data_IF_595344603318
#
_entry.id   IF_595344603318
#
_cell.length_a   1.000
_cell.length_b   1.000
_cell.length_c   1.000
_cell.angle_alpha   90.00
_cell.angle_beta   90.00
_cell.angle_gamma   90.00
#
_symmetry.space_group_name_H-M   'P 1'
#
loop_
_entity.id
_entity.type
_entity.pdbx_description
1 polymer ?
#
# COMPACT_ATOMS: atom_id res chain seq x y z
N UNK A 1 -18.44 15.18 -16.31
CA UNK A 1 -17.06 14.93 -14.95
C UNK A 1 -16.65 13.75 -15.23
N UNK A 2 -15.02 13.71 -15.39
CA UNK A 2 -14.21 12.64 -15.33
C UNK A 2 -15.07 11.18 -14.51
N UNK A 3 -15.38 10.38 -14.47
CA UNK A 3 -15.35 9.06 -14.07
C UNK A 3 -14.31 8.78 -13.01
N UNK A 4 -14.67 8.22 -11.79
CA UNK A 4 -13.33 8.21 -10.84
C UNK A 4 -12.60 9.43 -10.34
N UNK A 5 -13.51 10.74 -10.02
CA UNK A 5 -12.90 11.48 -9.43
C UNK A 5 -13.58 11.34 -8.10
N UNK A 6 -12.74 12.08 -6.95
CA UNK A 6 -12.51 12.00 -5.53
C UNK A 6 -12.27 13.73 -5.39
N UNK A 7 -12.90 13.84 -4.79
CA UNK A 7 -12.57 15.58 -3.77
C UNK A 7 -12.15 15.31 -2.63
N UNK A 8 -10.88 15.30 -2.31
CA UNK A 8 -10.11 15.02 -1.19
C UNK A 8 -10.37 16.70 -0.39
N UNK A 9 -10.99 16.77 0.77
CA UNK A 9 -11.52 18.52 0.81
C UNK A 9 -10.49 19.30 1.52
N UNK A 10 -8.99 18.61 1.93
CA UNK A 10 -8.09 19.06 2.19
C UNK A 10 -6.58 18.45 2.55
N UNK A 11 -5.74 18.84 2.46
CA UNK A 11 -4.59 17.81 2.65
C UNK A 11 -3.96 18.75 3.88
N UNK A 12 -3.61 17.83 4.86
CA UNK A 12 -3.30 17.77 6.24
C UNK A 12 -2.96 18.86 7.00
N UNK A 13 -4.24 19.01 7.10
CA UNK A 13 -4.56 20.82 8.12
C UNK A 13 -4.05 20.32 9.15
N UNK A 14 -3.43 19.26 10.08
CA UNK A 14 -2.91 19.79 11.18
C UNK A 14 -1.55 20.13 10.86
N UNK A 15 -0.58 19.90 9.30
CA UNK A 15 0.55 20.78 9.64
C UNK A 15 0.19 22.05 9.38
N UNK A 16 1.09 23.29 9.97
CA UNK A 16 1.00 24.88 10.14
C UNK A 16 1.11 25.33 8.55
N UNK A 17 1.77 24.75 7.92
CA UNK A 17 2.38 25.42 6.06
C UNK A 17 1.07 24.86 5.06
N UNK A 18 0.37 24.08 5.70
CA UNK A 18 -1.00 23.58 4.92
C UNK A 18 -2.06 24.16 5.46
N UNK A 19 -2.55 24.72 6.67
CA UNK A 19 -3.74 25.17 7.46
C UNK A 19 -2.80 25.71 9.01
N UNK A 20 -2.51 27.10 8.63
CA UNK A 20 -2.64 27.94 9.78
C UNK A 20 -3.43 28.51 10.80
N UNK A 21 -4.55 28.02 11.04
CA UNK A 21 -5.46 28.35 11.59
C UNK A 21 -5.76 27.04 12.56
N UNK A 22 -7.34 27.43 13.13
CA UNK A 22 -7.34 26.47 14.71
C UNK A 22 -8.27 25.32 13.77
N UNK A 23 -8.21 24.05 14.15
CA UNK A 23 -9.25 23.11 14.17
C UNK A 23 -10.79 23.57 14.27
N UNK A 24 -11.02 24.41 14.92
CA UNK A 24 -13.06 24.88 14.72
C UNK A 24 -12.65 25.52 13.62
N UNK A 25 -11.99 26.04 12.85
CA UNK A 25 -12.17 26.85 11.72
C UNK A 25 -11.95 26.15 10.82
N UNK A 26 -10.95 25.21 10.67
CA UNK A 26 -10.71 23.81 9.54
C UNK A 26 -12.51 23.23 9.48
N UNK A 27 -12.61 22.70 10.42
CA UNK A 27 -14.08 21.76 10.68
C UNK A 27 -15.51 22.34 9.88
N UNK A 28 -14.94 24.25 10.44
CA UNK A 28 -16.05 24.86 9.44
C UNK A 28 -15.81 25.14 8.25
N UNK A 29 -15.03 24.84 7.62
CA UNK A 29 -14.35 24.88 6.34
C UNK A 29 -15.03 23.50 5.64
N UNK A 30 -14.31 22.70 6.35
CA UNK A 30 -14.68 21.00 6.36
C UNK A 30 -16.87 21.05 5.66
N UNK A 31 -17.09 21.46 6.90
CA UNK A 31 -18.52 21.44 6.67
C UNK A 31 -19.59 22.04 5.42
N UNK A 32 -18.96 23.33 5.36
CA UNK A 32 -19.35 24.37 4.05
C UNK A 32 -18.92 23.46 2.70
N UNK A 33 -17.21 23.33 2.51
CA UNK A 33 -16.97 22.36 1.64
C UNK A 33 -17.82 21.27 1.11
N UNK A 34 -17.76 20.29 2.19
CA UNK A 34 -18.59 18.79 1.87
C UNK A 34 -20.11 19.48 1.23
N UNK A 35 -20.97 20.04 2.23
CA UNK A 35 -22.22 20.23 1.88
C UNK A 35 -22.30 21.11 0.15
N UNK A 36 -21.65 21.89 0.11
CA UNK A 36 -21.61 22.73 -1.55
C UNK A 36 -21.34 21.71 -2.60
N UNK A 37 -19.73 20.82 -2.22
CA UNK A 37 -19.70 19.52 -3.04
C UNK A 37 -20.71 18.68 -3.69
N UNK A 38 -21.16 18.47 -2.48
CA UNK A 38 -22.72 17.16 -2.18
C UNK A 38 -23.86 18.09 -3.33
N UNK A 39 -23.91 18.91 -2.99
CA UNK A 39 -25.18 20.24 -3.89
C UNK A 39 -24.79 20.21 -4.70
N UNK A 40 -23.87 20.49 -5.52
CA UNK A 40 -23.09 20.68 -6.78
C UNK A 40 -23.23 19.38 -7.73
N UNK A 41 -22.44 18.20 -7.17
CA UNK A 41 -22.21 16.80 -7.84
C UNK A 41 -23.22 15.63 -7.04
N UNK A 42 -23.65 15.93 -6.04
CA UNK A 42 -24.04 14.65 -5.72
C UNK A 42 -23.66 13.03 -5.69
N UNK A 43 -23.75 12.15 -5.88
CA UNK A 43 -23.32 11.12 -5.19
C UNK A 43 -22.45 10.48 -6.87
N UNK A 44 -22.55 11.67 -8.21
CA UNK A 44 -21.05 11.65 -9.14
C UNK A 44 -20.19 11.68 -9.15
N UNK A 45 -19.59 12.62 -7.59
CA UNK A 45 -18.07 12.85 -7.30
C UNK A 45 -18.34 11.95 -5.63
N UNK A 46 -17.28 11.46 -5.49
CA UNK A 46 -17.46 10.55 -3.77
C UNK A 46 -16.24 11.99 -3.19
N UNK A 47 -16.42 12.11 -1.62
CA UNK A 47 -15.40 13.22 -0.72
C UNK A 47 -14.01 11.92 -0.22
N UNK A 48 -13.79 12.62 0.12
CA UNK A 48 -12.32 12.17 0.75
C UNK A 48 -12.19 12.86 1.94
N UNK A 49 -11.29 12.58 3.28
CA UNK A 49 -10.69 12.70 4.16
C UNK A 49 -11.04 12.26 5.50
N UNK A 50 -10.19 13.15 6.54
CA UNK A 50 -10.08 14.02 6.83
C UNK A 50 -8.41 14.61 6.13
N UNK A 51 -7.42 13.66 5.77
CA UNK A 51 -6.68 13.52 5.30
C UNK A 51 -5.60 14.16 6.02
N UNK A 52 -5.27 13.72 7.26
CA UNK A 52 -4.72 14.25 8.42
C UNK A 52 -3.28 13.04 8.10
N UNK A 53 -1.54 14.34 7.85
CA UNK A 53 -0.36 13.53 7.66
C UNK A 53 -0.27 12.31 8.90
N UNK A 54 -0.71 12.43 10.31
CA UNK A 54 -1.13 11.45 11.39
C UNK A 54 -2.10 10.61 10.61
N UNK A 55 -1.53 9.44 11.40
CA UNK A 55 -2.48 7.82 11.89
C UNK A 55 -3.70 8.17 12.80
N UNK A 56 -4.83 7.27 12.70
CA UNK A 56 -6.22 7.40 13.50
C UNK A 56 -5.50 7.56 14.84
N UNK A 57 -5.77 8.48 15.69
CA UNK A 57 -5.74 8.57 17.34
C UNK A 57 -7.06 8.69 18.07
N UNK A 58 -6.94 8.16 18.90
CA UNK A 58 -8.39 7.89 20.08
C UNK A 58 -8.50 9.28 20.92
N UNK A 59 -7.08 9.66 21.00
CA UNK A 59 -6.85 10.72 22.01
C UNK A 59 -6.00 11.82 21.26
N UNK A 60 -6.26 11.92 19.63
CA UNK A 60 -5.74 12.88 18.81
C UNK A 60 -6.99 13.76 18.76
N UNK A 61 -6.85 15.30 18.93
CA UNK A 61 -7.71 16.14 18.86
C UNK A 61 -8.39 16.27 17.32
N UNK A 62 -7.08 16.58 16.35
CA UNK A 62 -7.85 16.24 15.46
C UNK A 62 -8.79 15.67 14.42
N UNK A 63 -8.14 14.02 14.97
CA UNK A 63 -8.98 12.70 14.81
C UNK A 63 -10.33 13.23 15.38
N UNK A 64 -10.15 13.14 16.67
CA UNK A 64 -11.53 13.01 17.68
C UNK A 64 -12.57 14.07 17.65
N UNK A 65 -12.25 15.59 17.36
CA UNK A 65 -13.04 16.78 17.24
C UNK A 65 -13.59 16.67 15.73
N UNK A 66 -12.78 15.99 14.50
CA UNK A 66 -13.39 15.87 13.26
C UNK A 66 -14.76 14.78 13.35
N UNK A 67 -13.87 13.50 13.68
CA UNK A 67 -15.07 12.65 13.62
C UNK A 67 -16.22 13.06 14.67
N UNK A 68 -16.26 13.93 15.62
CA UNK A 68 -17.58 14.04 16.47
C UNK A 68 -18.05 15.58 15.41
N UNK A 69 -17.52 15.84 14.82
CA UNK A 69 -18.01 17.47 13.90
C UNK A 69 -18.92 16.79 12.81
N UNK A 70 -17.95 15.77 12.27
CA UNK A 70 -18.52 15.22 10.88
C UNK A 70 -19.73 14.35 11.30
N UNK A 71 -20.11 13.56 11.90
CA UNK A 71 -21.62 12.88 12.70
C UNK A 71 -22.62 14.18 13.01
N UNK A 72 -22.60 14.91 13.42
CA UNK A 72 -23.64 16.29 13.87
C UNK A 72 -23.74 17.37 12.55
N UNK A 73 -22.19 17.61 11.91
CA UNK A 73 -22.82 18.55 10.85
C UNK A 73 -23.82 17.66 9.55
N UNK A 74 -23.65 16.17 9.78
CA UNK A 74 -23.96 15.40 8.17
C UNK A 74 -22.71 15.56 7.23
N UNK A 75 -21.56 16.13 7.65
CA UNK A 75 -20.53 15.78 6.37
C UNK A 75 -19.47 14.90 6.48
N UNK A 76 -20.22 13.43 6.74
CA UNK A 76 -19.18 12.52 6.48
C UNK A 76 -19.06 12.42 5.65
N UNK A 77 -17.52 11.67 4.87
CA UNK A 77 -17.04 11.90 3.68
C UNK A 77 -17.24 10.32 3.23
N UNK A 78 -17.21 9.79 1.68
CA UNK A 78 -17.45 8.66 1.38
C UNK A 78 -16.28 8.03 1.22
N UNK A 79 -15.10 7.94 1.82
CA UNK A 79 -13.63 7.64 1.57
C UNK A 79 -13.38 8.48 2.86
N UNK A 80 -12.80 7.46 4.00
CA UNK A 80 -11.82 8.04 5.26
C UNK A 80 -10.18 7.56 4.58
N UNK A 81 -9.45 9.08 4.90
CA UNK A 81 -8.09 9.37 4.30
C UNK A 81 -7.15 9.95 5.47
N UNK A 82 -6.03 9.73 5.31
CA UNK A 82 -4.93 9.91 6.08
C UNK A 82 -3.84 9.09 5.43
N UNK A 83 -2.72 9.65 5.98
CA UNK A 83 -1.04 9.15 5.24
C UNK A 83 -0.53 8.20 6.20
N UNK A 84 -0.09 7.28 5.53
CA UNK A 84 0.80 6.01 5.79
C UNK A 84 2.12 6.92 5.56
N UNK A 85 3.02 7.86 5.86
CA UNK A 85 4.18 8.35 5.96
C UNK A 85 5.27 8.58 6.94
N UNK A 86 4.79 7.91 8.60
CA UNK A 86 5.44 7.78 9.51
C UNK A 86 6.71 7.21 9.39
N UNK A 87 7.13 6.65 7.98
CA UNK A 87 8.34 6.03 8.00
C UNK A 87 8.05 4.37 8.77
N UNK A 88 9.11 4.03 9.48
CA UNK A 88 9.29 2.40 10.25
C UNK A 88 8.26 2.34 11.15
N UNK A 89 7.83 3.98 11.74
CA UNK A 89 6.78 3.93 12.80
C UNK A 89 5.25 3.55 11.87
N UNK A 90 5.49 3.77 10.75
CA UNK A 90 4.15 3.62 9.90
C UNK A 90 3.46 2.01 10.38
N UNK A 91 2.22 2.22 10.62
CA UNK A 91 1.52 0.35 10.86
C UNK A 91 -0.15 0.59 10.18
N UNK A 92 -0.01 0.19 9.27
CA UNK A 92 -1.70 0.21 8.62
C UNK A 92 -2.66 -0.58 8.93
N UNK A 93 -2.27 -1.67 10.13
CA UNK A 93 -3.20 -2.63 10.84
C UNK A 93 -3.86 -2.05 12.00
N UNK A 94 -2.25 -1.38 12.64
CA UNK A 94 -2.86 -0.86 13.86
C UNK A 94 -3.82 0.98 13.43
N UNK A 95 -3.03 1.49 12.75
CA UNK A 95 -4.19 2.36 12.23
C UNK A 95 -5.67 2.29 12.05
N UNK A 96 -5.80 1.04 11.20
CA UNK A 96 -7.28 0.80 11.07
C UNK A 96 -8.13 0.01 11.95
N UNK A 97 -7.64 -0.31 12.74
CA UNK A 97 -8.12 -0.83 14.35
C UNK A 97 -8.13 0.39 15.01
N UNK A 98 -7.50 1.67 15.09
CA UNK A 98 -7.94 2.49 15.77
C UNK A 98 -9.07 3.56 15.49
N UNK A 99 -8.73 3.32 13.50
CA UNK A 99 -9.65 3.79 13.10
C UNK A 99 -11.56 3.22 13.63
N UNK A 100 -11.04 2.13 13.30
CA UNK A 100 -12.47 1.31 13.49
C UNK A 100 -13.06 1.66 15.50
N UNK A 101 -11.93 2.21 16.31
CA UNK A 101 -12.40 2.84 17.15
C UNK A 101 -13.23 3.91 17.57
N UNK A 102 -12.66 4.78 16.54
CA UNK A 102 -13.18 6.21 16.74
C UNK A 102 -14.53 6.02 15.62
N UNK A 103 -14.48 5.26 15.07
CA UNK A 103 -16.11 5.32 13.96
C UNK A 103 -17.16 4.15 15.06
N UNK A 104 -16.68 3.63 16.09
CA UNK A 104 -17.59 3.35 16.55
C UNK A 104 -18.03 4.10 17.88
N UNK A 105 -17.04 4.73 18.29
CA UNK A 105 -17.02 5.92 19.49
C UNK A 105 -17.96 7.11 19.08
N UNK A 106 -18.12 7.35 17.64
CA UNK A 106 -18.45 8.35 17.16
C UNK A 106 -20.12 8.27 16.55
N UNK A 107 -19.95 6.97 16.47
CA UNK A 107 -21.40 6.72 15.33
C UNK A 107 -21.50 6.90 14.45
N UNK A 108 -19.97 6.74 13.53
CA UNK A 108 -20.10 6.83 12.10
C UNK A 108 -19.66 5.65 11.22
N UNK A 109 -20.39 5.50 9.89
CA UNK A 109 -20.45 4.23 8.97
C UNK A 109 -19.13 3.39 8.80
N UNK A 110 -18.85 2.62 8.45
CA UNK A 110 -17.92 2.25 7.25
C UNK A 110 -17.86 2.56 5.90
N UNK A 111 -16.62 2.79 5.72
CA UNK A 111 -16.31 3.38 3.98
C UNK A 111 -15.29 3.11 3.96
N UNK A 112 -14.76 3.23 2.29
CA UNK A 112 -13.82 3.07 1.98
C UNK A 112 -12.82 3.52 2.46
N UNK A 113 -11.84 2.91 2.78
CA UNK A 113 -10.40 3.50 2.92
C UNK A 113 -9.18 3.82 1.67
N UNK A 114 -9.02 5.34 1.79
CA UNK A 114 -8.36 5.51 0.86
C UNK A 114 -6.61 6.74 1.27
N UNK A 115 -5.77 5.71 1.68
CA UNK A 115 -4.63 5.71 1.96
C UNK A 115 -3.94 6.23 0.78
N UNK A 116 -4.10 7.72 0.81
CA UNK A 116 -3.76 8.76 -0.57
C UNK A 116 -2.24 9.56 -0.58
N UNK A 117 -1.66 9.00 0.29
CA UNK A 117 -0.10 9.32 0.74
C UNK A 117 0.43 8.05 1.60
N UNK A 118 0.90 7.19 1.19
CA UNK A 118 2.13 5.95 1.63
C UNK A 118 3.47 5.97 1.53
N UNK A 119 4.25 5.42 2.24
CA UNK A 119 5.63 5.22 2.44
C UNK A 119 6.43 6.34 1.97
N UNK A 120 7.37 7.02 3.45
CA UNK A 120 8.30 7.42 3.08
C UNK A 120 9.56 7.44 1.88
N UNK A 121 10.20 8.63 1.77
CA UNK A 121 11.03 7.93 0.68
C UNK A 121 12.10 6.85 0.60
N UNK A 122 12.56 6.42 1.71
CA UNK A 122 13.53 5.36 2.04
C UNK A 122 12.47 3.97 1.99
N UNK A 123 11.55 3.98 2.46
CA UNK A 123 10.58 3.06 2.19
C UNK A 123 10.11 2.13 0.77
N UNK A 124 10.01 3.17 -0.22
CA UNK A 124 9.86 3.45 -1.68
C UNK A 124 11.03 2.43 -2.41
N UNK A 125 11.23 1.36 -2.09
CA UNK A 125 12.23 0.37 -1.99
C UNK A 125 11.18 -0.84 -2.58
N UNK A 126 11.57 -1.70 -3.52
CA UNK A 126 10.88 -3.02 -3.98
C UNK A 126 10.35 -3.47 -2.78
N UNK A 127 11.27 -3.91 -1.62
CA UNK A 127 10.87 -4.43 -0.08
C UNK A 127 9.84 -3.99 0.32
N UNK A 128 9.68 -2.57 0.29
CA UNK A 128 8.86 -1.71 1.31
C UNK A 128 7.34 -1.62 0.40
N UNK A 129 7.55 -1.52 -1.23
CA UNK A 129 6.13 -1.58 -2.22
C UNK A 129 5.63 -2.94 -2.00
N UNK A 130 6.44 -3.95 -1.90
CA UNK A 130 5.42 -5.67 -1.44
C UNK A 130 4.68 -5.40 -0.69
N UNK A 131 5.57 -4.18 0.53
CA UNK A 131 4.81 -4.74 2.14
C UNK A 131 3.64 -3.89 2.13
N UNK A 132 3.26 -2.64 1.29
CA UNK A 132 2.13 -1.65 1.70
C UNK A 132 1.20 -2.74 0.27
N UNK A 133 1.57 -2.52 -0.51
CA UNK A 133 0.74 -3.69 -1.36
C UNK A 133 0.11 -5.09 -0.41
N UNK A 134 0.85 -5.02 0.33
CA UNK A 134 0.04 -6.83 1.10
C UNK A 134 -0.84 -5.88 2.43
N UNK A 135 -0.48 -4.97 2.70
CA UNK A 135 -1.14 -4.52 3.85
C UNK A 135 -2.50 -4.10 3.39
N UNK A 136 -2.62 -3.05 2.51
CA UNK A 136 -3.82 -2.69 1.80
C UNK A 136 -4.89 -3.39 1.16
N UNK A 137 -3.97 -4.69 0.31
CA UNK A 137 -4.64 -5.90 -0.17
C UNK A 137 -5.98 -6.54 0.94
N UNK A 138 -4.84 -6.72 2.47
CA UNK A 138 -6.02 -7.49 3.27
C UNK A 138 -6.99 -6.83 3.78
N UNK A 139 -6.88 -5.10 3.63
CA UNK A 139 -8.08 -4.98 4.46
C UNK A 139 -8.83 -4.06 3.14
N UNK A 140 -8.62 -4.56 1.91
CA UNK A 140 -9.43 -3.73 0.28
C UNK A 140 -8.92 -2.08 0.45
N UNK A 141 -7.91 -1.75 0.94
CA UNK A 141 -8.18 -0.04 1.27
C UNK A 141 -7.49 0.24 -0.54
N UNK A 142 -7.77 1.05 -0.72
CA UNK A 142 -6.96 2.16 -1.93
C UNK A 142 -5.53 2.58 -1.19
N UNK A 143 -4.54 2.70 -1.92
CA UNK A 143 -3.15 3.09 -1.97
C UNK A 143 -2.55 4.01 -3.12
N UNK A 144 -2.48 5.56 -2.80
CA UNK A 144 -1.46 5.90 -3.50
C UNK A 144 -0.21 6.33 -3.24
N UNK A 145 1.05 6.14 -3.62
CA UNK A 145 2.21 6.29 -3.10
C UNK A 145 2.54 7.55 -3.15
N UNK A 146 3.03 8.08 -1.73
CA UNK A 146 3.24 9.62 -1.51
C UNK A 146 4.36 10.03 -2.54
N UNK A 147 4.72 11.16 -2.73
CA UNK A 147 5.47 11.89 -4.12
C UNK A 147 6.50 12.68 -2.96
N UNK A 148 7.87 12.28 -2.91
CA UNK A 148 8.77 13.17 -1.93
C UNK A 148 9.45 13.70 -2.92
N UNK A 149 9.62 14.01 -3.84
CA UNK A 149 10.65 14.30 -5.17
C UNK A 149 10.13 16.07 -5.02
N UNK A 150 11.03 16.80 -5.30
CA UNK A 150 11.54 18.37 -5.96
C UNK A 150 11.38 18.84 -7.23
N UNK A 151 10.93 19.94 -7.67
CA UNK A 151 10.88 20.53 -8.78
C UNK A 151 10.89 19.65 -10.05
N UNK A 152 11.76 19.34 -11.06
CA UNK A 152 11.02 19.08 -12.29
C UNK A 152 10.43 17.45 -11.93
N UNK A 153 11.53 16.85 -10.91
CA UNK A 153 11.26 15.02 -10.45
C UNK A 153 9.44 14.86 -10.04
N UNK A 154 9.22 16.15 -9.35
CA UNK A 154 7.89 15.64 -8.82
C UNK A 154 6.59 15.43 -9.54
N UNK A 155 6.88 15.95 -10.77
CA UNK A 155 5.89 16.37 -11.82
C UNK A 155 5.77 15.22 -13.11
N UNK A 156 6.90 14.17 -13.13
CA UNK A 156 7.83 13.73 -14.34
C UNK A 156 8.18 12.02 -13.77
N UNK A 157 8.20 11.74 -12.80
CA UNK A 157 8.78 10.38 -12.24
C UNK A 157 8.15 9.13 -11.70
N UNK A 158 7.04 9.98 -11.77
CA UNK A 158 5.66 8.68 -11.26
C UNK A 158 5.91 9.12 -9.79
N UNK A 159 6.35 9.71 -8.97
CA UNK A 159 6.54 9.08 -7.29
C UNK A 159 8.06 7.92 -7.52
N UNK A 160 9.70 8.05 -8.43
CA UNK A 160 10.53 7.25 -8.67
C UNK A 160 10.19 6.18 -8.79
N UNK A 161 9.05 5.86 -9.63
CA UNK A 161 8.47 4.41 -10.54
C UNK A 161 9.56 4.65 -11.69
N UNK A 162 9.71 5.85 -12.39
CA UNK A 162 10.61 5.80 -13.44
C UNK A 162 11.69 6.86 -13.28
N UNK A 163 12.37 7.18 -13.94
CA UNK A 163 13.66 7.67 -13.91
C UNK A 163 14.04 8.17 -15.70
N UNK A 164 14.84 9.04 -16.22
CA UNK A 164 15.53 9.36 -17.39
C UNK A 164 17.26 9.85 -16.94
N UNK A 165 17.74 10.21 -18.00
CA UNK A 165 19.12 10.47 -18.33
C UNK A 165 19.46 11.31 -17.40
N UNK A 166 18.48 12.44 -17.72
CA UNK A 166 18.77 13.48 -16.87
C UNK A 166 17.38 13.82 -15.81
N UNK A 167 17.43 13.45 -14.69
CA UNK A 167 16.18 13.30 -14.17
C UNK A 167 15.49 15.08 -13.96
N UNK A 168 16.78 15.99 -13.82
CA UNK A 168 16.41 17.26 -13.11
C UNK A 168 15.94 18.49 -14.90
N UNK A 169 16.51 18.18 -15.82
CA UNK A 169 15.48 18.13 -17.41
C UNK A 169 14.51 18.02 -17.85
N UNK A 170 13.64 19.04 -17.24
CA UNK A 170 12.23 18.55 -17.81
C UNK A 170 11.88 18.39 -19.79
N UNK A 171 12.96 18.23 -20.05
CA UNK A 171 13.24 17.93 -21.92
C UNK A 171 14.05 16.98 -22.39
N UNK A 172 14.56 15.95 -21.02
CA UNK A 172 15.41 15.06 -20.95
C UNK A 172 13.85 13.58 -21.55
N UNK A 173 14.63 12.38 -22.10
CA UNK A 173 13.45 12.00 -22.99
C UNK A 173 14.28 10.67 -22.56
N UNK A 174 13.78 9.01 -22.92
CA UNK A 174 14.39 8.25 -22.58
C UNK A 174 13.72 7.38 -21.68
N UNK A 175 12.63 7.55 -20.88
CA UNK A 175 12.23 6.83 -19.75
C UNK A 175 12.42 5.49 -19.40
N UNK A 176 13.00 5.07 -18.04
CA UNK A 176 13.33 4.00 -18.02
C UNK A 176 12.46 3.19 -16.69
N UNK A 177 12.52 2.28 -16.43
CA UNK A 177 11.82 1.81 -14.92
C UNK A 177 12.55 2.05 -13.68
N UNK A 178 12.62 2.17 -12.83
CA UNK A 178 13.21 1.70 -11.38
C UNK A 178 13.02 0.87 -11.13
N UNK A 179 13.59 0.03 -9.89
CA UNK A 179 13.10 -0.89 -8.75
C UNK A 179 11.92 -1.48 -8.76
N UNK A 180 11.21 -0.45 -8.42
CA UNK A 180 9.39 -0.73 -7.54
C UNK A 180 8.79 -0.70 -8.51
N UNK A 181 8.79 -0.10 -9.83
CA UNK A 181 8.19 -0.09 -10.76
C UNK A 181 7.73 -1.67 -11.78
N UNK A 182 9.19 -2.63 -11.09
CA UNK A 182 8.72 -3.72 -11.42
C UNK A 182 8.07 -4.79 -10.52
N UNK A 183 8.07 -4.35 -9.58
CA UNK A 183 6.95 -4.86 -8.06
C UNK A 183 5.31 -4.45 -8.58
N UNK A 184 5.51 -2.97 -9.07
CA UNK A 184 4.04 -2.69 -9.05
C UNK A 184 3.04 -3.27 -10.31
N UNK A 185 4.56 -3.40 -11.49
CA UNK A 185 4.48 -4.06 -12.47
C UNK A 185 3.60 -5.55 -12.46
N UNK A 186 4.74 -6.52 -12.01
CA UNK A 186 4.36 -7.70 -11.72
C UNK A 186 3.15 -7.74 -11.10
N UNK A 187 2.89 -7.05 -9.76
CA UNK A 187 1.40 -7.11 -9.18
C UNK A 187 0.19 -6.71 -9.68
N UNK A 188 0.24 -5.81 -10.74
CA UNK A 188 -0.97 -5.56 -11.86
C UNK A 188 -1.34 -6.16 -12.63
N UNK A 189 0.18 -7.02 -13.21
CA UNK A 189 -0.08 -8.40 -14.32
C UNK A 189 -0.01 -10.03 -13.92
N UNK A 190 0.43 -10.10 -12.67
CA UNK A 190 0.72 -11.32 -12.50
C UNK A 190 0.22 -11.64 -11.82
N UNK A 191 -0.39 -10.88 -10.61
CA UNK A 191 -1.00 -11.73 -9.30
C UNK A 191 -2.66 -11.30 -10.16
N UNK A 192 -3.08 -12.22 -10.77
CA UNK A 192 -3.92 -12.82 -11.14
C UNK A 192 -4.92 -13.69 -10.20
N UNK A 193 -6.33 -13.74 -10.74
CA UNK A 193 -7.45 -14.59 -9.87
C UNK A 193 -7.97 -14.63 -8.62
N UNK A 194 -8.19 -14.76 -7.67
CA UNK A 194 -8.61 -14.62 -6.22
C UNK A 194 -7.76 -14.38 -5.43
N UNK A 195 -7.52 -13.34 -4.74
CA UNK A 195 -6.79 -13.35 -3.20
C UNK A 195 -7.48 -14.08 -2.31
N UNK A 196 -6.03 -14.50 -1.31
CA UNK A 196 -6.67 -15.58 -0.63
C UNK A 196 -5.78 -14.45 0.89
N UNK A 197 -6.51 -15.40 1.89
CA UNK A 197 -5.74 -15.03 3.37
C UNK A 197 -4.66 -14.65 3.29
N UNK A 198 -4.19 -13.54 4.06
CA UNK A 198 -2.44 -13.68 4.34
C UNK A 198 -2.34 -13.23 5.58
N UNK A 199 -1.28 -13.38 6.72
CA UNK A 199 -1.14 -12.99 7.73
C UNK A 199 0.59 -12.00 8.48
N UNK A 200 0.66 -10.93 8.42
CA UNK A 200 1.76 -10.54 8.87
C UNK A 200 2.23 -11.19 9.47
N UNK A 201 4.26 -11.26 9.45
CA UNK A 201 4.26 -11.55 10.91
C UNK A 201 4.30 -11.69 12.07
N UNK A 202 4.97 -12.06 13.22
CA UNK A 202 4.76 -11.40 14.60
C UNK A 202 5.07 -10.86 15.23
N UNK A 203 6.28 -10.24 14.11
CA UNK A 203 7.12 -8.69 14.74
C UNK A 203 6.37 -7.62 13.39
N UNK A 204 5.32 -7.47 13.01
CA UNK A 204 5.09 -6.70 11.71
C UNK A 204 5.43 -6.57 10.42
N UNK A 205 7.15 -7.09 10.74
CA UNK A 205 8.07 -6.51 9.76
C UNK A 205 7.71 -7.30 8.39
N UNK A 206 7.34 -8.39 8.07
CA UNK A 206 7.18 -9.16 6.94
C UNK A 206 5.88 -9.44 6.59
N UNK A 207 5.22 -9.36 4.97
CA UNK A 207 3.92 -9.81 4.87
C UNK A 207 4.22 -10.30 3.78
N UNK A 208 3.01 -10.69 3.06
CA UNK A 208 2.62 -10.98 2.07
C UNK A 208 1.16 -10.56 1.26
N UNK A 209 1.16 -10.64 -0.31
CA UNK A 209 -0.03 -10.70 -0.91
C UNK A 209 0.21 -11.78 -1.58
N UNK A 210 -1.00 -12.51 -1.87
CA UNK A 210 -1.20 -14.09 -2.41
C UNK A 210 -2.20 -13.82 -2.71
N UNK A 211 -2.44 -14.65 -4.79
CA UNK A 211 -3.76 -14.91 -4.98
C UNK A 211 -3.63 -16.45 -5.84
N UNK A 212 -4.53 -16.81 -6.51
CA UNK A 212 -4.75 -17.99 -6.90
C UNK A 212 -5.66 -17.70 -8.13
N UNK A 213 -5.50 -18.77 -9.54
CA UNK A 213 -5.66 -18.42 -10.78
C UNK A 213 -5.91 -20.15 -10.90
N UNK A 214 -7.05 -19.93 -10.96
CA UNK A 214 -7.70 -21.26 -11.24
C UNK A 214 -7.47 -21.36 -12.67
N UNK A 215 -7.74 -21.03 -13.60
CA UNK A 215 -7.61 -20.58 -15.25
C UNK A 215 -6.52 -20.94 -15.59
N UNK A 216 -5.37 -20.50 -14.96
CA UNK A 216 -3.88 -20.69 -15.42
C UNK A 216 -3.24 -21.49 -14.93
N UNK A 217 -3.61 -21.68 -13.47
CA UNK A 217 -3.47 -23.57 -12.56
C UNK A 217 -2.08 -22.51 -11.83
N UNK A 218 -2.04 -21.84 -11.13
CA UNK A 218 -0.83 -20.99 -10.88
C UNK A 218 -1.32 -20.14 -9.37
N UNK A 219 -0.32 -20.36 -8.33
CA UNK A 219 -0.98 -19.72 -7.10
C UNK A 219 0.49 -18.82 -7.20
N UNK A 220 0.57 -17.91 -6.79
CA UNK A 220 1.69 -16.52 -6.54
C UNK A 220 1.05 -15.80 -4.87
N UNK A 221 3.05 -15.61 -4.92
CA UNK A 221 2.82 -15.09 -3.28
C UNK A 221 4.21 -13.61 -3.33
N UNK A 222 3.68 -12.60 -3.16
CA UNK A 222 4.41 -11.71 -3.39
C UNK A 222 5.11 -11.18 -1.13
N UNK A 223 6.24 -11.24 -1.66
CA UNK A 223 6.36 -11.05 -0.62
C UNK A 223 7.37 -9.61 -0.04
N UNK A 224 6.91 -8.48 0.66
CA UNK A 224 7.78 -7.49 1.33
C UNK A 224 7.86 -7.65 2.76
N UNK A 225 8.87 -6.84 3.48
CA UNK A 225 9.22 -6.53 4.44
C UNK A 225 8.89 -4.54 4.73
N UNK A 226 8.68 -4.45 5.72
CA UNK A 226 8.90 -3.19 6.22
C UNK A 226 10.58 -2.27 6.48
N UNK A 227 10.60 -1.39 5.28
CA UNK A 227 12.23 -1.38 5.51
C UNK A 227 12.06 -0.30 6.97
N UNK A 228 13.32 -0.11 7.38
CA UNK A 228 14.52 -0.53 7.29
C UNK A 228 14.38 -2.37 7.70
N UNK A 229 14.48 -3.34 7.71
CA UNK A 229 14.22 -4.97 7.81
C UNK A 229 15.28 -5.91 7.24
N UNK A 230 15.94 -6.54 7.81
CA UNK A 230 16.77 -7.91 7.65
C UNK A 230 16.44 -8.97 8.72
N UNK A 231 16.85 -10.55 8.00
CA UNK A 231 16.78 -11.19 8.53
C UNK A 231 15.92 -12.62 8.20
N UNK A 232 16.05 -13.48 8.73
CA UNK A 232 14.92 -14.69 8.14
C UNK A 232 13.63 -14.86 8.76
N UNK A 233 12.63 -14.61 7.93
CA UNK A 233 11.17 -15.70 7.92
C UNK A 233 10.74 -16.81 7.70
N UNK A 234 10.23 -17.40 8.24
CA UNK A 234 9.68 -18.84 7.79
C UNK A 234 8.08 -18.73 7.33
N UNK A 235 7.58 -18.41 6.20
CA UNK A 235 6.22 -18.26 5.76
C UNK A 235 5.87 -19.73 4.92
N UNK A 236 4.80 -20.03 5.82
CA UNK A 236 3.47 -20.98 5.76
C UNK A 236 2.71 -21.16 4.55
N UNK A 237 2.72 -21.78 3.79
CA UNK A 237 1.79 -22.02 2.92
C UNK A 237 0.63 -23.37 3.05
N UNK A 238 -0.67 -22.93 3.74
CA UNK A 238 -1.19 -24.25 3.93
C UNK A 238 -2.86 -24.16 3.15
N UNK A 239 -3.38 -25.74 3.31
CA UNK A 239 -4.36 -25.51 2.52
C UNK A 239 -4.52 -26.14 1.01
N UNK A 240 -2.98 -26.64 0.86
CA UNK A 240 -2.67 -26.78 -0.72
C UNK A 240 -3.77 -28.11 -0.84
N UNK A 241 -3.93 -29.00 -0.11
CA UNK A 241 -5.06 -30.02 -0.86
C UNK A 241 -6.12 -29.39 -1.41
N UNK A 242 -6.56 -27.93 -0.99
CA UNK A 242 -7.93 -27.22 -1.36
C UNK A 242 -7.76 -27.10 -3.10
N UNK A 243 -6.22 -26.90 -3.37
CA UNK A 243 -5.84 -26.19 -4.64
C UNK A 243 -6.00 -27.80 -5.40
N UNK A 244 -6.23 -28.96 -4.46
CA UNK A 244 -5.32 -30.46 -5.24
C UNK A 244 -3.90 -31.31 -5.19
N UNK A 245 -3.64 -30.14 -4.97
CA UNK A 245 -2.05 -30.49 -4.15
C UNK A 245 -2.29 -31.51 -3.38
N UNK A 246 -0.93 -32.43 -3.45
CA UNK A 246 -1.09 -33.83 -2.12
C UNK A 246 -0.72 -33.31 -0.44
N UNK A 247 -1.14 -33.90 0.42
CA UNK A 247 -1.04 -33.78 1.63
C UNK A 247 0.65 -34.18 2.03
N UNK A 248 1.44 -34.74 0.96
CA UNK A 248 2.90 -34.82 1.34
C UNK A 248 3.21 -35.36 -0.19
N UNK A 249 4.86 -34.63 -0.38
CA UNK A 249 5.51 -34.71 -1.32
C UNK A 249 6.21 -33.62 -1.91
N UNK A 250 6.72 -33.09 -3.16
CA UNK A 250 7.41 -32.02 -3.20
C UNK A 250 6.71 -31.26 -3.97
N UNK A 251 6.45 -29.57 -3.81
CA UNK A 251 6.09 -28.79 -4.47
C UNK A 251 7.16 -28.06 -4.73
N UNK A 252 6.97 -27.93 -6.04
CA UNK A 252 7.83 -27.08 -6.91
C UNK A 252 7.76 -25.40 -7.03
N UNK A 253 8.27 -24.93 -6.60
CA UNK A 253 8.19 -23.51 -6.45
C UNK A 253 9.30 -22.38 -7.46
N UNK A 254 9.05 -21.98 -8.32
CA UNK A 254 9.58 -20.95 -8.52
C UNK A 254 10.01 -19.64 -8.13
N UNK A 255 10.61 -18.67 -7.78
CA UNK A 255 11.42 -17.54 -7.48
C UNK A 255 12.25 -16.25 -8.10
N UNK A 256 11.51 -15.25 -7.94
CA UNK A 256 11.72 -14.10 -8.56
C UNK A 256 11.96 -13.05 -7.89
N UNK A 257 13.15 -12.35 -8.23
CA UNK A 257 13.99 -11.22 -7.28
C UNK A 257 13.96 -10.03 -8.32
N UNK A 258 13.52 -8.98 -7.22
CA UNK A 258 13.40 -7.59 -7.77
C UNK A 258 14.16 -7.14 -6.71
N UNK A 259 15.02 -5.89 -7.74
CA UNK A 259 16.51 -5.94 -7.00
C UNK A 259 15.91 -4.10 -7.15
N UNK A 260 17.53 -3.23 -6.92
CA UNK A 260 17.27 -2.00 -7.33
C UNK A 260 18.80 -1.70 -7.58
N UNK A 261 18.82 -0.75 -8.73
CA UNK A 261 20.04 -0.02 -9.23
C UNK A 261 21.15 0.47 -8.32
N UNK A 262 22.20 1.15 -8.11
CA UNK A 262 22.99 1.43 -7.52
C UNK A 262 22.77 2.63 -6.86
N UNK A 263 21.48 3.76 -7.74
CA UNK A 263 20.79 4.66 -7.14
C UNK A 263 19.39 4.03 -6.94
N UNK A 264 18.71 3.78 -5.46
CA UNK A 264 17.33 3.13 -5.66
C UNK A 264 15.98 3.93 -6.10
N UNK A 265 16.63 5.48 -6.81
CA UNK A 265 15.35 6.42 -7.12
C UNK A 265 15.58 6.86 -8.57
N UNK A 266 16.70 6.29 -8.90
CA UNK A 266 16.76 7.11 -10.17
C UNK A 266 18.05 6.11 -11.48
N UNK A 267 18.70 5.10 -10.60
CA UNK A 267 18.57 3.82 -11.62
C UNK A 267 18.23 3.35 -12.54
N UNK A 268 18.24 3.08 -14.02
CA UNK A 268 17.90 2.17 -14.36
C UNK A 268 17.95 0.36 -14.21
N UNK A 269 16.74 -0.08 -13.90
CA UNK A 269 16.41 -1.25 -13.38
C UNK A 269 15.81 -2.42 -14.62
N UNK A 270 16.66 -4.07 -15.16
CA UNK A 270 15.88 -4.51 -15.97
C UNK A 270 15.21 -5.29 -15.22
N UNK A 271 14.06 -6.41 -15.75
CA UNK A 271 13.11 -7.38 -15.12
C UNK A 271 13.49 -8.12 -14.10
N UNK A 272 12.47 -8.12 -13.33
CA UNK A 272 12.75 -9.18 -12.17
C UNK A 272 13.44 -10.82 -12.79
N UNK A 273 14.61 -10.69 -11.95
CA UNK A 273 15.43 -12.22 -12.02
C UNK A 273 14.69 -13.29 -11.75
N UNK A 274 14.57 -14.31 -12.56
CA UNK A 274 14.11 -15.35 -12.35
C UNK A 274 15.06 -16.23 -11.51
N UNK A 275 15.31 -16.80 -10.41
CA UNK A 275 16.04 -17.73 -9.57
C UNK A 275 16.24 -19.25 -10.06
N UNK A 276 14.98 -19.51 -10.43
CA UNK A 276 14.85 -20.75 -10.85
C UNK A 276 13.80 -21.62 -10.11
N UNK A 277 13.40 -22.74 -10.39
CA UNK A 277 12.20 -23.71 -9.72
C UNK A 277 12.80 -24.60 -9.42
N UNK A 278 12.54 -24.89 -7.71
CA UNK A 278 12.96 -25.62 -6.91
C UNK A 278 11.92 -26.62 -5.87
N UNK A 279 11.87 -27.86 -5.50
CA UNK A 279 11.44 -28.76 -4.45
C UNK A 279 11.53 -28.53 -3.30
N UNK A 280 10.35 -28.13 -3.14
CA UNK A 280 10.00 -27.77 -1.56
C UNK A 280 9.20 -29.31 -1.11
N UNK A 281 9.42 -29.23 0.39
CA UNK A 281 8.67 -30.66 1.53
C UNK A 281 7.27 -30.29 1.37
N UNK A 282 6.53 -30.74 1.10
CA UNK A 282 5.10 -30.50 1.53
C UNK A 282 4.78 -31.64 2.53
N UNK A 283 4.42 -31.46 3.75
CA UNK A 283 3.53 -32.05 4.76
C UNK A 283 2.66 -31.82 5.63
N UNK A 284 1.72 -32.34 5.36
CA UNK A 284 0.41 -32.53 6.06
C UNK A 284 -0.61 -31.20 4.90
N UNK A 285 -0.38 -31.24 3.90
CA UNK A 285 -0.85 -30.53 2.99
C UNK A 285 -0.78 -29.12 3.40
N UNK A 286 0.70 -28.68 3.37
CA UNK A 286 1.57 -27.09 3.72
C UNK A 286 2.88 -27.71 3.48
N UNK A 287 3.50 -26.10 3.00
CA UNK A 287 4.74 -26.07 3.15
C UNK A 287 5.51 -24.90 3.53
N UNK A 288 6.20 -25.05 4.08
CA UNK A 288 7.13 -23.82 4.67
C UNK A 288 8.55 -23.28 4.12
N UNK A 289 8.47 -22.52 3.72
CA UNK A 289 10.31 -21.87 3.05
C UNK A 289 10.86 -20.49 3.96
N UNK A 290 12.00 -20.90 4.07
CA UNK A 290 12.87 -19.60 4.56
C UNK A 290 12.29 -18.45 3.48
N UNK A 291 12.35 -17.40 3.98
CA UNK A 291 12.86 -16.19 3.23
C UNK A 291 13.76 -15.41 3.77
N UNK A 292 14.49 -15.85 3.29
CA UNK A 292 15.95 -14.54 3.33
C UNK A 292 16.25 -12.92 2.93
N UNK A 293 15.94 -11.95 4.02
CA UNK A 293 15.77 -10.98 3.86
C UNK A 293 17.37 -10.29 3.97
N UNK A 294 18.23 -10.65 2.98
CA UNK A 294 19.74 -10.43 2.98
C UNK A 294 19.92 -8.73 3.26
N UNK A 295 19.05 -8.07 2.24
CA UNK A 295 19.25 -6.56 2.37
C UNK A 295 17.54 -5.35 3.00
N UNK A 296 17.66 -4.76 3.08
CA UNK A 296 16.78 -3.71 3.17
C UNK A 296 15.84 -3.32 2.29
N UNK A 297 16.01 -3.56 0.63
CA UNK A 297 15.87 -3.25 -0.41
C UNK A 297 14.88 -4.01 -1.50
N UNK A 298 15.72 -5.43 -1.11
CA UNK A 298 15.08 -5.81 -2.29
C UNK A 298 14.07 -7.04 -2.28
N UNK A 299 12.63 -7.64 -3.25
CA UNK A 299 12.26 -8.43 -2.72
C UNK A 299 12.25 -9.78 -3.35
N UNK A 300 11.34 -10.71 -3.62
CA UNK A 300 10.67 -11.96 -4.33
C UNK A 300 9.42 -12.14 -4.31
N UNK A 301 9.14 -12.54 -5.54
CA UNK A 301 8.01 -13.35 -5.39
C UNK A 301 7.82 -14.88 -5.72
N UNK A 302 6.83 -15.60 -4.99
CA UNK A 302 6.93 -17.01 -5.10
C UNK A 302 5.74 -17.42 -5.70
N UNK A 303 6.17 -18.51 -6.92
CA UNK A 303 5.15 -19.48 -7.84
C UNK A 303 4.91 -20.52 -8.04
N UNK A 304 3.95 -21.22 -7.36
CA UNK A 304 4.31 -22.52 -8.11
C UNK A 304 2.35 -23.06 -8.88
N UNK A 305 2.54 -24.15 -9.52
CA UNK A 305 1.35 -25.03 -10.43
C UNK A 305 0.59 -25.98 -9.46
N UNK A 306 -0.39 -26.00 -9.60
CA UNK A 306 -1.41 -26.66 -8.55
C UNK A 306 -2.79 -27.47 -9.45
#
# INVERSE_FOLDING_TARGET
MQAGLVIDIWNEPEGGCFWGRSIDQWLQMWGRGWHQFNDAFGDSVLTSGPTLAGEPGTNDDWWTQWAKFVKNNDSIPDQYAWHEEGGSGSNFENSYGVLQQILTKYGLPQRQININEYATFNEQVPAGSAFWISQFERRNAIGLRGNWLGGTQLHDLAASLLSKPDPSDYTSTGYFANGDWWVYNYYSHNMTGQRVSTSVSSDGRLDAYATVDTTARTARVLLGCHPPTTGTYDVTFSGLTKLGLPSSGTLQVRTWKFAVGSDVHYSQVGSPQDLGNYGHTISNGQVTLPFYQTDDVTTYAWEFKF
#
